data_IF_921940381911
#
_entry.id   IF_921940381911
#
_cell.length_a   1.000
_cell.length_b   1.000
_cell.length_c   1.000
_cell.angle_alpha   90.00
_cell.angle_beta   90.00
_cell.angle_gamma   90.00
#
_symmetry.space_group_name_H-M   'P 1'
#
loop_
_entity.id
_entity.type
_entity.pdbx_description
1 polymer ?
#
# COMPACT_ATOMS: atom_id res chain seq x y z
N UNK A 1 14.50 -4.02 3.79
CA UNK A 1 14.26 -4.70 2.64
C UNK A 1 14.03 -4.37 1.12
N UNK A 2 13.13 -3.80 0.22
CA UNK A 2 12.43 -3.18 -0.58
C UNK A 2 14.40 -2.70 -1.33
N UNK A 3 14.64 -1.81 -0.77
CA UNK A 3 16.07 -1.08 -0.97
C UNK A 3 16.92 -1.94 -1.75
N UNK A 4 17.23 -3.28 -0.56
CA UNK A 4 18.48 -4.34 -1.34
C UNK A 4 17.75 -4.45 -2.78
N UNK A 5 16.19 -5.78 -2.72
CA UNK A 5 15.85 -6.19 -3.96
C UNK A 5 15.82 -4.73 -5.05
N UNK A 6 15.57 -3.73 -5.10
CA UNK A 6 15.68 -2.84 -6.16
C UNK A 6 17.06 -2.48 -6.63
N UNK A 7 17.97 -2.23 -5.35
CA UNK A 7 19.35 -2.28 -5.83
C UNK A 7 19.87 -3.20 -6.54
N UNK A 8 19.26 -4.46 -6.24
CA UNK A 8 19.98 -5.68 -6.85
C UNK A 8 19.63 -5.90 -8.51
N UNK A 9 18.00 -5.37 -8.86
CA UNK A 9 17.67 -5.27 -9.88
C UNK A 9 18.49 -4.63 -11.02
N UNK A 10 18.38 -3.39 -10.32
CA UNK A 10 18.80 -2.10 -11.14
C UNK A 10 20.57 -2.56 -11.28
N UNK A 11 21.34 -3.19 -10.29
CA UNK A 11 22.95 -3.21 -11.16
C UNK A 11 22.98 -4.72 -11.52
N UNK A 12 21.74 -5.75 -11.83
CA UNK A 12 22.08 -6.64 -12.45
C UNK A 12 21.42 -6.46 -13.98
N UNK A 13 20.32 -5.71 -13.79
CA UNK A 13 19.70 -5.07 -15.22
C UNK A 13 19.65 -3.23 -15.75
N UNK A 14 20.82 -2.61 -15.90
CA UNK A 14 20.63 -1.18 -15.68
C UNK A 14 19.90 -0.58 -16.37
N UNK A 15 19.65 -1.04 -17.94
CA UNK A 15 18.92 -0.44 -18.47
C UNK A 15 17.26 -0.81 -18.72
N UNK A 16 17.17 -1.92 -17.87
CA UNK A 16 15.68 -1.80 -17.95
C UNK A 16 14.86 -0.87 -16.68
N UNK A 17 13.54 -0.65 -16.89
CA UNK A 17 12.74 0.06 -15.76
C UNK A 17 12.49 -0.99 -15.07
N UNK A 18 12.31 -0.24 -13.94
CA UNK A 18 11.86 -1.08 -12.36
C UNK A 18 10.69 -0.59 -11.83
N UNK A 19 9.39 -1.56 -11.97
CA UNK A 19 8.28 -1.12 -10.82
C UNK A 19 8.57 -2.05 -9.95
N UNK A 20 7.94 -1.66 -8.89
CA UNK A 20 7.72 -1.92 -7.54
C UNK A 20 6.08 -2.54 -7.56
N UNK A 21 5.17 -3.59 -7.25
CA UNK A 21 4.10 -4.28 -6.61
C UNK A 21 4.71 -4.13 -5.25
N UNK A 22 3.66 -3.68 -4.33
CA UNK A 22 3.86 -3.86 -2.93
C UNK A 22 2.32 -3.94 -2.67
N UNK A 23 1.66 -5.09 -1.79
CA UNK A 23 0.62 -5.77 -1.46
C UNK A 23 0.52 -5.60 0.48
N UNK A 24 -0.36 -4.80 0.44
CA UNK A 24 -0.91 -4.54 2.02
C UNK A 24 0.54 -3.96 2.81
N UNK A 25 1.15 -4.71 3.93
CA UNK A 25 1.93 -4.55 4.80
C UNK A 25 3.25 -4.17 3.23
N UNK A 26 3.19 -4.86 2.11
CA UNK A 26 4.77 -4.41 1.49
C UNK A 26 4.74 -3.34 0.54
N UNK A 27 3.31 -2.37 0.41
CA UNK A 27 3.27 -1.47 -0.06
C UNK A 27 3.70 -0.13 1.21
N UNK A 28 3.26 -0.58 2.12
CA UNK A 28 3.65 0.56 3.70
C UNK A 28 5.26 0.64 3.42
N UNK A 29 6.23 -0.77 3.15
CA UNK A 29 7.14 -0.76 3.88
C UNK A 29 7.68 -0.38 2.55
N UNK A 30 7.26 -0.16 1.17
CA UNK A 30 7.90 0.67 -0.15
C UNK A 30 7.88 2.40 0.34
N UNK A 31 6.11 2.62 0.56
CA UNK A 31 6.66 4.03 0.64
C UNK A 31 7.13 4.40 2.13
N UNK A 32 7.64 4.02 3.10
CA UNK A 32 8.23 4.07 4.37
C UNK A 32 9.80 3.64 3.76
N UNK A 33 10.17 3.40 2.61
CA UNK A 33 11.54 3.18 2.71
C UNK A 33 12.07 4.70 2.67
N UNK A 34 13.53 3.89 3.59
CA UNK A 34 14.87 5.84 3.88
C UNK A 34 15.77 4.69 3.25
N UNK A 35 16.58 5.60 2.16
CA UNK A 35 15.97 6.81 1.31
C UNK A 35 14.95 5.86 0.36
N UNK A 36 14.07 7.08 -0.15
CA UNK A 36 13.23 6.49 -0.89
C UNK A 36 13.49 5.82 -2.22
N UNK A 37 12.92 4.80 -2.53
CA UNK A 37 13.56 3.84 -3.76
C UNK A 37 12.70 4.37 -5.14
N UNK A 38 14.29 4.04 -5.52
CA UNK A 38 14.79 4.67 -7.04
C UNK A 38 14.03 3.94 -8.06
N UNK A 39 12.54 3.76 -8.14
CA UNK A 39 11.42 3.01 -9.20
C UNK A 39 10.93 4.18 -10.63
N UNK A 40 10.75 3.37 -11.68
CA UNK A 40 9.99 3.91 -12.37
C UNK A 40 8.17 3.95 -12.69
N UNK A 41 8.07 2.98 -11.75
CA UNK A 41 6.30 3.08 -11.22
C UNK A 41 6.52 2.20 -9.94
N UNK A 42 5.10 2.30 -9.80
CA UNK A 42 4.53 2.04 -8.04
C UNK A 42 3.16 1.32 -7.82
N UNK A 43 2.76 0.25 -8.11
CA UNK A 43 1.58 -0.32 -7.98
C UNK A 43 1.63 -0.93 -6.32
N UNK A 44 0.24 -0.25 -6.21
CA UNK A 44 0.09 -0.23 -4.03
C UNK A 44 -1.49 -0.96 -4.08
N UNK A 45 -1.04 -2.13 -3.45
CA UNK A 45 -2.57 -3.08 -3.39
C UNK A 45 -2.96 -2.88 -1.73
N UNK A 46 -4.04 -2.78 -1.97
CA UNK A 46 -4.79 -2.51 -0.58
C UNK A 46 -3.79 -2.29 0.79
N UNK A 47 -2.67 -1.21 0.32
CA UNK A 47 -2.39 -0.43 1.41
C UNK A 47 -3.06 0.92 2.45
N UNK A 48 -3.11 0.54 3.81
CA UNK A 48 -4.07 1.59 4.47
C UNK A 48 -2.86 2.81 4.59
N UNK A 49 -3.53 4.12 4.70
CA UNK A 49 -2.89 5.23 4.71
C UNK A 49 -2.06 5.44 6.32
N UNK A 50 -2.67 5.17 7.29
CA UNK A 50 -2.09 5.06 8.61
C UNK A 50 -1.95 3.27 9.36
N UNK A 51 -1.61 3.13 10.58
CA UNK A 51 -1.51 2.04 11.61
C UNK A 51 -2.20 2.29 11.91
N UNK A 52 -2.82 3.00 12.46
CA UNK A 52 -4.31 3.48 13.56
C UNK A 52 -5.20 3.37 12.93
N UNK A 53 -5.82 3.65 11.98
CA UNK A 53 -6.53 3.19 10.81
C UNK A 53 -6.75 1.81 10.60
N UNK A 54 -5.57 1.18 10.13
CA UNK A 54 -5.41 -0.66 9.54
C UNK A 54 -6.06 -1.06 11.01
N UNK A 55 -5.54 -1.11 12.02
CA UNK A 55 -5.58 -1.67 13.51
C UNK A 55 -6.90 -1.60 13.80
N UNK A 56 -7.24 0.03 13.71
CA UNK A 56 -8.89 0.30 14.23
C UNK A 56 -10.08 -0.82 12.87
N UNK A 57 -9.97 -0.80 12.05
CA UNK A 57 -10.61 -1.55 11.03
C UNK A 57 -10.61 -2.88 11.22
N UNK A 58 -9.07 -3.39 11.31
CA UNK A 58 -9.11 -4.78 11.71
C UNK A 58 -9.78 -4.82 13.23
N UNK A 59 -9.72 -4.47 14.05
CA UNK A 59 -10.34 -4.51 15.16
C UNK A 59 -12.04 -4.39 15.36
N UNK A 60 -12.57 -3.55 14.65
CA UNK A 60 -13.79 -3.45 14.52
C UNK A 60 -14.26 -4.83 13.28
N UNK A 61 -13.31 -5.39 12.93
CA UNK A 61 -14.19 -6.51 11.87
C UNK A 61 -14.24 -7.53 12.90
N UNK A 62 -13.11 -8.32 13.63
CA UNK A 62 -13.49 -8.89 14.89
C UNK A 62 -14.18 -8.95 15.71
N UNK A 63 -14.36 -7.59 16.39
CA UNK A 63 -14.91 -7.19 17.65
C UNK A 63 -16.35 -6.07 17.34
N UNK A 64 -16.70 -5.86 16.18
CA UNK A 64 -17.58 -4.81 16.14
C UNK A 64 -17.19 -3.69 16.18
N UNK A 65 -18.21 -2.77 16.40
CA UNK A 65 -17.68 -1.05 16.86
C UNK A 65 -17.19 -0.96 17.95
N UNK A 66 -17.25 -1.64 19.02
CA UNK A 66 -16.37 -1.49 20.37
C UNK A 66 -15.21 -1.82 20.05
N UNK A 67 -14.59 -2.74 19.05
CA UNK A 67 -13.08 -2.97 18.82
C UNK A 67 -12.44 -2.29 18.55
N UNK A 68 -12.51 -0.80 18.11
CA UNK A 68 -12.31 0.69 17.85
C UNK A 68 -11.55 0.91 19.04
N UNK A 69 -12.41 0.63 20.13
CA UNK A 69 -11.65 1.43 21.70
C UNK A 69 -10.14 0.59 22.56
N UNK A 70 -10.44 -0.56 21.44
CA UNK A 70 -8.60 -1.23 22.16
C UNK A 70 -7.87 -0.79 21.08
N UNK A 71 -7.65 -0.56 19.30
CA UNK A 71 -6.56 0.11 19.60
C UNK A 71 -5.74 0.76 19.41
N UNK A 72 -6.32 2.05 20.77
CA UNK A 72 -4.96 2.51 20.95
C UNK A 72 -4.01 1.78 21.91
N UNK A 73 -4.58 0.79 22.57
CA UNK A 73 -3.82 -0.06 24.01
C UNK A 73 -3.06 -0.98 22.91
N UNK A 74 -3.41 -1.35 22.09
CA UNK A 74 -2.84 -2.25 20.78
C UNK A 74 -1.43 -1.55 20.07
N UNK A 75 -1.79 -0.49 19.83
CA UNK A 75 -0.25 0.91 19.57
C UNK A 75 0.54 1.12 20.75
N UNK A 76 0.09 1.42 21.84
CA UNK A 76 1.03 1.63 22.63
C UNK A 76 1.73 0.00 23.25
N UNK A 77 1.32 -0.67 22.89
CA UNK A 77 2.20 -1.99 23.06
C UNK A 77 3.35 -2.28 22.13
N UNK A 78 2.69 -1.77 21.10
CA UNK A 78 3.97 -1.88 19.70
C UNK A 78 5.29 -1.04 20.06
N UNK A 79 4.73 0.17 20.40
CA UNK A 79 6.13 1.34 20.78
C UNK A 79 6.93 0.38 21.91
N UNK A 80 5.96 0.13 23.29
CA UNK A 80 6.73 -0.65 24.42
C UNK A 80 7.72 -2.22 24.12
N UNK A 81 7.25 -2.84 23.15
CA UNK A 81 7.63 -4.17 22.91
C UNK A 81 8.88 -4.16 21.96
N UNK A 82 8.23 -3.51 20.82
CA UNK A 82 9.22 -2.91 19.60
C UNK A 82 10.15 -1.38 18.99
N UNK A 83 10.14 -0.94 20.42
CA UNK A 83 10.18 0.82 20.06
C UNK A 83 9.79 1.31 18.88
N UNK A 84 8.36 0.87 18.28
CA UNK A 84 7.88 1.19 16.79
C UNK A 84 7.15 2.25 17.35
N UNK A 85 6.94 3.76 17.05
CA UNK A 85 6.13 4.45 16.67
C UNK A 85 5.13 4.46 16.19
N UNK A 86 3.79 4.16 16.35
CA UNK A 86 2.63 4.59 15.23
C UNK A 86 2.54 6.05 14.18
N UNK A 87 3.11 6.57 14.45
CA UNK A 87 3.57 8.53 13.48
C UNK A 87 4.70 7.91 12.40
N UNK A 88 5.29 6.54 13.04
CA UNK A 88 5.99 6.80 11.97
C UNK A 88 5.99 5.46 10.52
N UNK A 89 4.88 4.65 11.18
CA UNK A 89 3.49 4.11 9.79
C UNK A 89 2.59 4.61 9.41
N UNK A 90 2.88 5.63 9.01
CA UNK A 90 2.37 6.36 8.00
C UNK A 90 2.35 6.82 6.80
N UNK A 91 1.93 5.74 5.81
CA UNK A 91 2.09 5.73 4.47
C UNK A 91 1.75 6.81 3.45
N UNK A 92 0.50 7.63 4.54
CA UNK A 92 -0.15 8.80 3.30
C UNK A 92 0.98 10.14 3.70
N UNK A 93 2.00 9.83 4.36
CA UNK A 93 2.80 11.22 4.67
C UNK A 93 4.17 11.26 3.70
N UNK A 94 3.98 9.91 2.77
CA UNK A 94 5.16 9.46 2.16
C UNK A 94 4.45 9.00 0.60
N UNK A 95 3.58 8.92 0.50
CA UNK A 95 2.88 8.70 -0.62
C UNK A 95 2.76 10.28 -1.93
N UNK A 96 2.65 10.98 -1.47
CA UNK A 96 3.14 12.51 -2.17
C UNK A 96 4.63 12.23 -2.87
N UNK A 97 5.65 11.67 -2.05
CA UNK A 97 6.83 12.52 -2.29
C UNK A 97 7.83 10.86 -3.44
N UNK A 98 7.07 10.01 -3.52
CA UNK A 98 7.12 8.91 -4.40
C UNK A 98 8.62 9.27 -5.40
N UNK A 99 7.68 9.91 -6.48
CA UNK A 99 8.74 10.44 -7.41
C UNK A 99 8.59 9.59 -8.98
N UNK A 100 7.38 9.48 -9.25
CA UNK A 100 7.35 8.27 -10.30
C UNK A 100 5.66 8.07 -10.43
N UNK A 101 4.98 7.23 -11.00
CA UNK A 101 3.83 6.99 -11.56
C UNK A 101 3.50 6.14 -10.62
N UNK A 102 1.96 6.00 -9.79
CA UNK A 102 1.15 5.21 -9.28
C UNK A 102 0.02 4.99 -9.35
N UNK A 103 0.10 3.21 -9.24
CA UNK A 103 -1.04 2.51 -9.67
C UNK A 103 -2.03 2.17 -8.44
N UNK A 104 -2.80 2.86 -8.09
CA UNK A 104 -3.49 2.67 -6.20
C UNK A 104 -4.11 1.40 -6.81
N UNK A 105 -4.29 -0.04 -6.06
CA UNK A 105 -5.96 -0.93 -5.94
C UNK A 105 -6.56 -1.40 -5.20
N UNK A 106 -7.36 -1.81 -4.74
CA UNK A 106 -8.01 -2.49 -3.38
C UNK A 106 -9.04 -3.31 -4.22
N UNK A 107 -9.50 -4.15 -3.41
CA UNK A 107 -11.00 -4.38 -2.97
C UNK A 107 -11.91 -3.66 -3.24
N UNK A 108 -13.22 -3.77 -3.66
CA UNK A 108 -14.36 -2.89 -3.58
C UNK A 108 -15.22 -3.31 -2.06
N UNK A 109 -14.85 -4.51 -1.39
CA UNK A 109 -15.47 -4.63 -0.33
C UNK A 109 -14.43 -5.54 1.18
N UNK A 110 -13.17 -4.47 0.45
CA UNK A 110 -12.15 -4.88 1.67
C UNK A 110 -12.40 -4.10 2.85
N UNK A 111 -12.77 -4.72 3.75
CA UNK A 111 -13.00 -4.65 5.44
C UNK A 111 -11.99 -4.01 5.95
N UNK A 112 -10.49 -4.46 5.86
CA UNK A 112 -9.68 -3.78 6.36
C UNK A 112 -9.16 -2.81 6.09
N UNK A 113 -8.58 -2.48 4.75
CA UNK A 113 -7.98 -0.91 3.94
C UNK A 113 -9.49 -0.94 3.26
N UNK A 114 -10.47 -0.28 3.79
CA UNK A 114 -11.39 0.28 3.21
C UNK A 114 -11.45 1.51 1.68
N UNK A 115 -12.92 1.03 1.11
CA UNK A 115 -12.40 2.17 -0.01
C UNK A 115 -12.04 3.49 0.40
N UNK A 116 -12.74 4.16 1.60
CA UNK A 116 -12.28 5.34 1.90
C UNK A 116 -11.40 5.98 2.44
N UNK A 117 -10.42 4.92 2.93
CA UNK A 117 -9.48 4.48 3.23
C UNK A 117 -8.07 4.77 1.85
N UNK A 118 -8.54 3.72 1.21
CA UNK A 118 -7.20 3.93 -0.52
C UNK A 118 -8.17 5.30 -1.19
N UNK A 119 -8.92 6.05 -1.29
CA UNK A 119 -9.34 7.17 -1.56
C UNK A 119 -8.48 8.12 -1.32
N UNK A 120 -8.55 8.43 0.05
CA UNK A 120 -7.60 8.98 1.12
C UNK A 120 -6.28 8.96 0.91
N UNK A 121 -5.82 7.95 0.80
CA UNK A 121 -4.42 7.34 0.29
C UNK A 121 -3.88 8.05 -1.15
N UNK A 122 -5.11 8.22 -2.06
CA UNK A 122 -4.98 8.16 -3.29
C UNK A 122 -5.02 9.74 -4.00
N UNK A 123 -5.79 10.09 -3.27
CA UNK A 123 -6.25 12.23 -2.87
C UNK A 123 -4.43 12.21 -2.48
N UNK A 124 -3.80 11.74 -1.73
CA UNK A 124 -1.94 12.45 -1.36
C UNK A 124 -1.48 12.33 -2.48
N UNK A 125 -1.70 11.23 -3.51
CA UNK A 125 -0.70 10.36 -4.28
C UNK A 125 -0.63 11.40 -5.53
N UNK A 126 0.84 12.03 -6.00
CA UNK A 126 1.19 12.97 -6.55
C UNK A 126 0.81 12.27 -8.47
N UNK A 127 0.69 13.05 -9.53
CA UNK A 127 0.37 12.74 -10.55
C UNK A 127 2.07 12.49 -11.14
N UNK A 128 1.79 11.49 -12.28
CA UNK A 128 0.56 10.81 -13.05
C UNK A 128 0.16 9.82 -11.98
N UNK A 129 -1.24 9.40 -11.56
CA UNK A 129 -1.87 8.02 -10.69
C UNK A 129 -2.95 7.86 -11.36
N UNK A 130 -3.22 6.70 -10.97
CA UNK A 130 -4.59 5.95 -11.12
C UNK A 130 -5.46 4.80 -10.26
N UNK A 131 -6.00 5.03 -10.04
CA UNK A 131 -6.95 4.65 -8.88
C UNK A 131 -8.18 3.39 -9.53
N UNK A 132 -7.85 1.65 -9.25
CA UNK A 132 -8.78 1.06 -9.30
C UNK A 132 -9.46 0.05 -8.33
N UNK A 133 -10.58 -0.61 -8.08
CA UNK A 133 -10.96 -1.25 -7.18
C UNK A 133 -11.68 -2.20 -7.66
N UNK A 134 -11.40 -3.45 -7.34
CA UNK A 134 -11.77 -4.95 -7.80
C UNK A 134 -13.28 -5.27 -7.35
N UNK A 135 -13.89 -5.32 -8.41
CA UNK A 135 -15.29 -5.39 -8.18
C UNK A 135 -15.44 -6.87 -7.14
N UNK A 136 -16.60 -6.58 -6.22
CA UNK A 136 -16.93 -8.02 -5.16
C UNK A 136 -15.70 -8.22 -4.27
N UNK A 137 -13.81 -7.86 -4.87
CA UNK A 137 -13.11 -8.54 -4.21
C UNK A 137 -12.67 -7.87 -2.53
N UNK A 138 -12.74 -8.44 -1.35
CA UNK A 138 -12.25 -7.96 -0.24
C UNK A 138 -10.72 -8.06 -0.07
N UNK A 139 -10.12 -8.03 1.32
CA UNK A 139 -8.58 -7.97 1.83
C UNK A 139 -7.95 -9.54 1.10
N UNK A 140 -7.62 -9.47 -0.29
CA UNK A 140 -7.10 -10.94 -0.69
C UNK A 140 -6.62 -10.46 -1.68
N UNK A 141 -5.64 -11.60 -2.56
CA UNK A 141 -4.97 -12.17 -4.18
C UNK A 141 -5.81 -10.97 -5.09
N UNK A 142 -5.60 -9.88 -4.96
CA UNK A 142 -6.07 -9.33 -6.27
C UNK A 142 -6.18 -9.55 -7.61
N UNK A 143 -5.21 -10.24 -7.94
CA UNK A 143 -4.26 -10.77 -9.29
C UNK A 143 -5.53 -12.25 -9.28
N UNK A 144 -5.67 -13.29 -8.30
CA UNK A 144 -6.55 -14.19 -8.32
C UNK A 144 -8.15 -13.68 -8.74
N UNK A 145 -8.34 -12.21 -7.50
CA UNK A 145 -9.74 -12.22 -7.30
C UNK A 145 -10.21 -11.83 -8.93
N UNK A 146 -9.39 -11.01 -9.80
CA UNK A 146 -9.51 -10.79 -11.19
C UNK A 146 -9.06 -11.01 -12.63
N UNK A 147 -8.16 -12.07 -11.92
CA UNK A 147 -6.76 -12.60 -13.12
C UNK A 147 -7.14 -11.68 -14.33
N UNK A 148 -6.87 -12.16 -15.71
CA UNK A 148 -6.69 -11.53 -17.07
C UNK A 148 -7.23 -9.64 -16.91
N UNK A 149 -8.32 -9.41 -15.89
CA UNK A 149 -8.53 -7.96 -16.02
C UNK A 149 -7.51 -7.43 -15.04
N UNK A 150 -7.13 -7.88 -13.91
CA UNK A 150 -5.54 -7.11 -12.94
C UNK A 150 -4.66 -6.95 -14.33
N UNK A 151 -4.16 -8.46 -15.01
CA UNK A 151 -3.14 -8.28 -15.88
C UNK A 151 -3.05 -6.98 -16.85
N UNK A 152 -4.20 -7.29 -17.26
CA UNK A 152 -4.49 -5.79 -18.70
C UNK A 152 -4.67 -4.87 -17.67
N UNK A 153 -4.92 -3.81 -17.02
CA UNK A 153 -4.76 -2.92 -15.92
C UNK A 153 -3.22 -2.40 -15.75
N UNK A 154 -2.44 -3.83 -14.72
CA UNK A 154 -0.97 -3.30 -14.72
C UNK A 154 -0.31 -3.37 -16.12
N UNK A 155 -0.61 -3.98 -16.95
CA UNK A 155 0.01 -4.04 -17.93
C UNK A 155 0.32 -2.61 -18.92
N UNK A 156 -1.08 -2.02 -18.73
CA UNK A 156 -1.44 -0.96 -19.45
C UNK A 156 -0.90 0.29 -18.39
N UNK A 157 -1.03 0.25 -17.48
CA UNK A 157 -0.22 1.16 -17.17
C UNK A 157 1.37 1.12 -16.39
N UNK A 158 1.82 -0.22 -16.78
CA UNK A 158 3.18 -0.07 -16.96
C UNK A 158 3.59 0.44 -18.31
N UNK A 159 3.31 0.23 -19.36
CA UNK A 159 3.69 1.02 -20.45
C UNK A 159 3.62 2.54 -21.38
N UNK A 160 2.89 3.06 -19.81
CA UNK A 160 2.84 4.52 -20.04
C UNK A 160 4.45 5.24 -19.35
N UNK A 161 5.20 4.35 -18.97
CA UNK A 161 6.65 4.61 -17.89
C UNK A 161 7.60 5.31 -18.89
#
# INVERSE_FOLDING_TARGET
MPIAAVNFIRNAEPASRVAVIGSSLGGVATLLATPPLKVDALILEAVYPTIEIATRNRLENYFGPLGRFAAPLLLKQLHMRLGISADGLRPIDHVASVGCPVFITSGEKDRTTRPEDIETLFSRAQSPKQLWFVPKAGHVDLHKAAGAEYESRVLAFLEQM
#
